data_IF_608583959133
#
_entry.id   IF_608583959133
#
_cell.length_a   1.000
_cell.length_b   1.000
_cell.length_c   1.000
_cell.angle_alpha   90.00
_cell.angle_beta   90.00
_cell.angle_gamma   90.00
#
_symmetry.space_group_name_H-M   'P 1'
#
loop_
_entity.id
_entity.type
_entity.pdbx_description
1 polymer ?
#
# COMPACT_ATOMS: atom_id res chain seq x y z
N UNK A 1 -10.17 29.40 0.17
CA UNK A 1 -10.04 27.70 0.08
C UNK A 1 -9.31 27.05 -0.62
N UNK A 2 -8.12 27.44 -1.56
CA UNK A 2 -7.36 26.40 -1.85
C UNK A 2 -5.88 25.97 -1.41
N UNK A 3 -5.50 26.96 0.02
CA UNK A 3 -4.53 26.73 0.30
C UNK A 3 -4.56 26.10 1.49
N UNK A 4 -5.71 24.86 1.78
CA UNK A 4 -5.56 23.88 3.27
C UNK A 4 -5.63 22.68 2.59
N UNK A 5 -5.62 22.34 1.08
CA UNK A 5 -6.15 21.32 0.46
C UNK A 5 -4.33 20.88 0.12
N UNK A 6 -3.33 22.18 0.12
CA UNK A 6 -1.88 21.78 -0.15
C UNK A 6 -0.83 21.95 1.19
N UNK A 7 -1.47 21.84 2.27
CA UNK A 7 -0.75 21.99 3.49
C UNK A 7 -0.64 20.83 3.56
N UNK A 8 -2.03 20.06 4.08
CA UNK A 8 -1.93 18.79 4.47
C UNK A 8 -0.84 17.41 3.59
N UNK A 9 -0.55 17.69 2.48
CA UNK A 9 0.24 17.51 1.35
C UNK A 9 1.16 17.47 2.02
N UNK A 10 1.73 18.69 1.57
CA UNK A 10 3.52 19.39 2.08
C UNK A 10 3.42 18.86 3.55
N UNK A 11 2.33 18.58 4.71
CA UNK A 11 2.71 18.47 5.98
C UNK A 11 3.32 16.65 5.98
N UNK A 12 2.62 15.94 5.34
CA UNK A 12 2.35 14.64 4.89
C UNK A 12 4.05 13.91 4.21
N UNK A 13 4.25 14.84 3.49
CA UNK A 13 5.38 14.58 2.91
C UNK A 13 6.51 14.87 3.72
N UNK A 14 6.94 16.14 4.47
CA UNK A 14 7.60 16.24 5.34
C UNK A 14 7.64 15.79 6.45
N UNK A 15 6.32 15.01 6.93
CA UNK A 15 6.50 14.28 8.46
C UNK A 15 7.10 12.97 7.55
N UNK A 16 6.76 12.30 6.52
CA UNK A 16 7.35 11.11 6.13
C UNK A 16 8.80 11.17 5.94
N UNK A 17 9.21 12.41 5.16
CA UNK A 17 10.16 12.77 4.80
C UNK A 17 11.07 12.37 6.04
N UNK A 18 10.76 13.27 7.55
CA UNK A 18 11.01 13.26 8.31
C UNK A 18 11.34 12.33 9.32
N UNK A 19 10.23 11.57 9.50
CA UNK A 19 10.23 10.18 9.90
C UNK A 19 11.66 8.67 9.21
N UNK A 20 11.32 8.99 7.89
CA UNK A 20 11.92 7.44 7.25
C UNK A 20 12.16 8.23 5.41
N UNK A 21 13.11 9.69 5.71
CA UNK A 21 13.62 9.94 4.53
C UNK A 21 15.16 10.09 4.74
N UNK A 22 15.87 10.59 3.73
CA UNK A 22 17.05 10.95 4.54
C UNK A 22 17.65 12.01 5.18
N UNK A 23 18.43 11.51 5.87
CA UNK A 23 18.45 12.59 7.71
C UNK A 23 17.75 11.81 8.29
N UNK A 24 16.68 11.22 7.90
CA UNK A 24 15.43 11.00 9.21
C UNK A 24 16.28 10.03 10.06
N UNK A 25 14.90 10.63 11.51
CA UNK A 25 15.36 9.84 12.79
C UNK A 25 15.67 8.16 12.37
N UNK A 26 14.78 7.79 11.98
CA UNK A 26 14.57 6.18 11.72
C UNK A 26 16.38 5.53 10.86
N UNK A 27 17.09 7.22 9.79
CA UNK A 27 18.07 6.51 9.24
C UNK A 27 19.41 6.78 9.92
N UNK A 28 19.05 8.13 11.14
CA UNK A 28 20.35 8.05 12.06
C UNK A 28 20.29 6.59 13.11
N UNK A 29 18.90 5.73 13.39
CA UNK A 29 19.18 5.19 14.11
C UNK A 29 19.48 3.61 13.79
N UNK A 30 19.18 3.57 12.81
CA UNK A 30 19.04 2.53 11.99
C UNK A 30 19.76 2.05 10.64
N UNK A 31 20.57 3.04 10.20
CA UNK A 31 21.33 2.93 9.31
C UNK A 31 20.37 3.28 7.87
N UNK A 32 20.62 3.07 6.69
CA UNK A 32 20.21 3.05 5.01
C UNK A 32 19.57 1.74 4.97
N UNK A 33 18.52 1.30 4.66
CA UNK A 33 17.93 0.19 4.12
C UNK A 33 17.99 -1.42 5.32
N UNK A 34 17.59 -0.55 6.46
CA UNK A 34 18.23 -1.98 6.81
C UNK A 34 17.41 -3.09 6.44
N UNK A 35 18.21 -4.28 6.62
CA UNK A 35 18.79 -5.88 6.31
C UNK A 35 16.99 -6.10 6.97
N UNK A 36 16.31 -6.19 8.07
CA UNK A 36 15.37 -6.88 8.60
C UNK A 36 13.79 -5.88 7.65
N UNK A 37 13.97 -4.79 7.06
CA UNK A 37 12.80 -4.21 5.67
C UNK A 37 13.16 -4.89 4.82
N UNK A 38 14.46 -4.96 3.72
CA UNK A 38 14.69 -5.45 3.12
C UNK A 38 13.58 -7.50 2.99
N UNK A 39 14.35 -7.86 3.93
CA UNK A 39 13.55 -9.25 4.18
C UNK A 39 12.07 -9.63 4.76
N UNK A 40 11.09 -8.40 4.58
CA UNK A 40 10.10 -7.57 5.14
C UNK A 40 9.34 -7.84 3.52
N UNK A 41 10.43 -7.02 3.21
CA UNK A 41 9.65 -6.66 1.70
C UNK A 41 10.01 -7.91 0.33
N UNK A 42 10.64 -8.53 0.77
CA UNK A 42 11.31 -9.72 0.07
C UNK A 42 10.04 -10.83 0.51
N UNK A 43 10.00 -11.18 1.63
CA UNK A 43 8.38 -11.77 2.09
C UNK A 43 6.95 -11.11 1.29
N UNK A 44 7.06 -10.23 1.73
CA UNK A 44 5.41 -9.47 1.10
C UNK A 44 5.66 -9.74 -0.30
N UNK A 45 6.16 -9.12 -1.05
CA UNK A 45 6.72 -9.52 -2.41
C UNK A 45 6.51 -10.85 -3.21
N UNK A 46 6.91 -12.09 -2.50
CA UNK A 46 6.60 -12.97 -2.76
C UNK A 46 5.15 -13.62 -2.66
N UNK A 47 4.96 -13.15 -1.35
CA UNK A 47 3.55 -13.09 -1.28
C UNK A 47 2.20 -12.73 -1.88
N UNK A 48 2.42 -10.92 -2.72
CA UNK A 48 1.58 -10.57 -3.14
C UNK A 48 2.19 -11.53 -4.64
N UNK A 49 3.22 -11.60 -4.84
CA UNK A 49 3.16 -12.35 -6.42
C UNK A 49 1.64 -13.38 -6.74
N UNK A 50 1.64 -14.26 -5.77
CA UNK A 50 0.83 -15.34 -5.65
C UNK A 50 -0.64 -14.88 -5.37
N UNK A 51 -1.06 -13.87 -4.34
CA UNK A 51 -2.14 -13.23 -4.68
C UNK A 51 -2.77 -12.62 -5.73
N UNK A 52 -1.60 -12.06 -6.56
CA UNK A 52 -1.54 -11.75 -8.02
C UNK A 52 -2.12 -12.68 -9.12
N UNK A 53 -1.48 -14.09 -8.85
CA UNK A 53 -1.52 -15.30 -9.80
C UNK A 53 -2.95 -15.99 -9.40
N UNK A 54 -3.54 -15.87 -8.11
CA UNK A 54 -4.38 -16.37 -7.59
C UNK A 54 -5.32 -15.82 -7.86
N UNK A 55 -5.66 -13.95 -8.14
CA UNK A 55 -6.56 -13.50 -8.42
C UNK A 55 -7.00 -13.62 -10.34
N UNK A 56 -5.31 -13.81 -10.87
CA UNK A 56 -6.24 -14.01 -12.28
C UNK A 56 -6.30 -15.30 -12.74
N UNK A 57 -6.36 -16.50 -11.85
CA UNK A 57 -7.20 -17.72 -11.53
C UNK A 57 -8.34 -17.44 -11.64
N UNK A 58 -8.80 -16.90 -10.61
CA UNK A 58 -10.29 -16.27 -10.28
C UNK A 58 -10.83 -15.14 -11.31
N UNK A 59 -10.29 -14.36 -11.51
CA UNK A 59 -10.74 -13.90 -13.28
C UNK A 59 -10.80 -14.60 -14.51
N UNK A 60 -10.03 -15.14 -14.88
CA UNK A 60 -9.78 -15.90 -15.93
C UNK A 60 -10.30 -17.02 -15.57
N UNK A 61 -10.70 -18.00 -15.04
CA UNK A 61 -10.52 -19.50 -14.85
C UNK A 61 -9.48 -19.73 -14.79
N UNK A 62 -9.58 -21.31 -14.98
CA UNK A 62 -8.24 -22.18 -15.24
C UNK A 62 -7.57 -21.66 -16.33
N UNK A 63 -7.82 -20.79 -17.29
CA UNK A 63 -6.67 -20.34 -18.22
C UNK A 63 -5.70 -19.85 -17.91
N UNK A 64 -4.93 -19.05 -16.58
CA UNK A 64 -3.97 -19.13 -15.79
C UNK A 64 -3.90 -19.53 -14.65
N UNK A 65 -3.57 -21.31 -14.51
CA UNK A 65 -3.33 -22.34 -14.14
C UNK A 65 -2.45 -21.70 -12.93
N UNK A 66 -2.63 -21.23 -11.61
CA UNK A 66 -1.65 -20.93 -10.45
C UNK A 66 -1.64 -22.61 -9.97
N UNK A 67 -0.07 -22.85 -10.25
CA UNK A 67 0.44 -24.27 -10.06
C UNK A 67 0.87 -24.60 -8.52
N UNK A 68 0.67 -25.84 -7.79
CA UNK A 68 1.70 -26.53 -6.79
C UNK A 68 3.09 -25.87 -6.67
N UNK A 69 3.92 -25.44 -7.79
CA UNK A 69 4.95 -25.78 -8.45
C UNK A 69 5.35 -24.26 -7.79
N UNK A 70 4.48 -22.75 -8.30
CA UNK A 70 4.31 -21.58 -8.15
C UNK A 70 4.11 -21.09 -6.54
N UNK A 71 3.38 -21.98 -5.98
CA UNK A 71 2.93 -21.69 -4.66
C UNK A 71 4.08 -22.60 -3.52
N UNK A 72 4.86 -23.35 -4.28
CA UNK A 72 5.80 -23.66 -3.57
C UNK A 72 7.71 -23.25 -3.67
N UNK A 73 7.61 -22.20 -5.24
CA UNK A 73 8.67 -21.00 -5.14
C UNK A 73 8.06 -19.93 -4.37
N UNK A 74 7.22 -19.49 -4.18
CA UNK A 74 6.56 -18.48 -3.52
C UNK A 74 6.97 -18.86 -2.05
N UNK A 75 6.49 -20.09 -1.28
CA UNK A 75 6.59 -20.15 -0.01
C UNK A 75 8.13 -20.52 0.37
N UNK A 76 9.10 -20.91 -0.40
CA UNK A 76 10.53 -21.23 -0.94
C UNK A 76 11.17 -19.90 -0.28
N UNK A 77 10.58 -18.63 -1.29
CA UNK A 77 11.17 -17.50 -1.15
C UNK A 77 10.56 -16.52 0.25
N UNK A 78 9.18 -16.73 0.78
CA UNK A 78 9.05 -16.56 2.08
C UNK A 78 9.66 -16.91 3.11
N UNK A 79 9.83 -18.12 3.73
CA UNK A 79 10.51 -18.71 3.77
C UNK A 79 12.09 -18.19 4.56
N UNK A 80 12.79 -18.45 3.31
CA UNK A 80 14.08 -17.43 3.19
C UNK A 80 13.85 -16.31 3.66
N UNK A 81 13.03 -15.28 3.70
CA UNK A 81 13.11 -14.12 4.09
C UNK A 81 13.02 -14.01 5.30
N UNK A 82 11.28 -15.15 5.73
CA UNK A 82 11.41 -14.70 7.07
C UNK A 82 12.82 -15.71 7.78
N UNK A 83 13.59 -16.34 7.49
CA UNK A 83 14.46 -16.95 8.11
C UNK A 83 15.63 -15.98 8.49
N UNK A 84 15.74 -15.19 7.68
CA UNK A 84 16.71 -14.20 7.34
C UNK A 84 16.42 -12.99 8.08
N UNK A 85 15.52 -12.96 8.20
CA UNK A 85 14.73 -11.79 9.21
C UNK A 85 14.66 -12.13 10.64
N UNK A 86 14.24 -13.46 11.24
CA UNK A 86 14.74 -14.08 12.75
C UNK A 86 15.98 -14.10 13.11
N UNK A 87 16.60 -14.35 11.94
CA UNK A 87 18.62 -14.35 12.48
C UNK A 87 18.67 -13.18 12.30
N UNK A 88 18.02 -11.83 12.45
CA UNK A 88 18.25 -9.97 12.38
C UNK A 88 17.84 -9.73 13.59
N UNK A 89 16.41 -10.51 13.72
CA UNK A 89 16.24 -9.84 15.57
C UNK A 89 16.68 -10.61 16.30
N UNK A 90 16.86 -11.65 16.23
CA UNK A 90 17.67 -12.48 17.62
C UNK A 90 19.15 -12.40 17.45
N UNK A 91 19.59 -11.95 16.49
CA UNK A 91 21.09 -11.40 16.82
C UNK A 91 21.63 -9.73 17.49
N UNK A 92 20.28 -9.24 17.88
CA UNK A 92 20.06 -8.08 18.72
C UNK A 92 20.67 -6.49 17.91
N UNK A 93 21.61 -7.26 17.22
CA UNK A 93 22.30 -5.94 16.41
C UNK A 93 21.98 -5.76 15.24
N UNK A 94 20.49 -5.20 15.20
CA UNK A 94 19.69 -4.64 14.27
C UNK A 94 20.18 -3.58 13.64
N UNK A 95 22.03 -3.11 13.92
CA UNK A 95 22.19 -1.45 13.25
C UNK A 95 23.47 -2.45 12.47
N UNK A 96 23.92 -3.45 12.09
CA UNK A 96 25.36 -3.83 11.90
C UNK A 96 25.42 -4.73 10.90
N UNK A 97 24.50 -5.50 10.04
CA UNK A 97 24.75 -6.37 8.77
C UNK A 97 24.92 -5.57 7.70
N UNK A 98 26.00 -5.01 6.57
CA UNK A 98 25.98 -4.90 5.40
C UNK A 98 25.97 -5.92 4.81
N UNK A 99 25.33 -5.69 3.56
CA UNK A 99 25.22 -6.21 1.90
C UNK A 99 26.48 -6.55 1.66
N UNK A 100 27.13 -7.67 1.49
CA UNK A 100 28.30 -7.67 0.55
C UNK A 100 27.47 -8.14 -0.82
N UNK A 101 27.49 -6.94 -1.17
CA UNK A 101 26.72 -7.16 -2.87
C UNK A 101 28.62 -6.65 -3.38
N UNK A 102 29.19 -7.17 -4.19
CA UNK A 102 30.10 -6.94 -4.86
C UNK A 102 30.48 -5.42 -5.30
N UNK A 103 29.33 -4.34 -5.09
CA UNK A 103 29.85 -3.14 -5.14
C UNK A 103 28.81 -2.27 -3.99
N UNK A 104 28.98 -2.72 -2.79
CA UNK A 104 28.31 -2.19 -1.58
C UNK A 104 28.27 -0.66 -1.99
N UNK A 105 29.36 -0.14 -2.34
CA UNK A 105 29.41 1.41 -2.08
C UNK A 105 28.65 1.85 -3.41
N UNK A 106 28.52 1.22 -4.43
CA UNK A 106 27.20 1.88 -5.06
C UNK A 106 26.06 1.48 -4.66
N UNK A 107 25.83 0.32 -4.08
CA UNK A 107 24.66 0.40 -3.35
C UNK A 107 23.83 1.20 -2.09
N UNK A 108 25.30 1.60 -1.93
CA UNK A 108 24.94 2.89 -0.39
C UNK A 108 24.63 4.40 -0.76
N UNK A 109 25.79 4.58 -2.19
CA UNK A 109 25.36 6.02 -2.64
C UNK A 109 23.74 6.01 -3.01
N UNK A 110 23.18 4.85 -3.98
CA UNK A 110 21.96 4.68 -4.42
C UNK A 110 21.16 5.38 -3.25
N UNK A 111 21.46 3.96 -2.34
CA UNK A 111 20.87 4.28 -1.18
C UNK A 111 20.21 5.90 -0.43
N UNK A 112 21.21 6.22 -0.57
CA UNK A 112 21.37 7.49 0.18
C UNK A 112 20.51 8.64 -0.78
N UNK A 113 20.26 8.54 -1.91
CA UNK A 113 19.40 9.67 -2.84
C UNK A 113 17.55 8.81 -3.32
N UNK A 114 18.20 7.53 -2.74
CA UNK A 114 17.05 6.90 -3.47
C UNK A 114 15.84 5.81 -2.37
N UNK A 115 16.58 5.91 -1.25
CA UNK A 115 16.13 4.91 -0.59
C UNK A 115 14.88 4.61 0.45
N UNK A 116 14.32 6.43 0.17
CA UNK A 116 12.84 6.38 0.69
C UNK A 116 12.02 5.98 0.08
N UNK A 117 12.35 5.53 -1.37
CA UNK A 117 11.29 4.73 -2.16
C UNK A 117 10.93 3.23 -1.41
N UNK A 118 12.05 2.66 -1.28
CA UNK A 118 12.06 1.07 -0.43
C UNK A 118 11.12 1.40 0.58
N UNK A 119 11.26 2.61 1.82
CA UNK A 119 10.35 2.69 3.00
C UNK A 119 8.48 3.10 2.80
N UNK A 120 8.83 3.88 1.42
CA UNK A 120 7.31 4.17 1.04
C UNK A 120 7.06 2.91 0.46
N UNK A 121 7.72 2.34 -0.19
CA UNK A 121 7.07 0.93 -1.30
C UNK A 121 6.62 0.02 0.10
N UNK A 122 7.20 -0.21 1.14
CA UNK A 122 7.10 -0.96 2.67
C UNK A 122 5.49 -0.52 2.93
N UNK A 123 5.45 0.82 3.33
CA UNK A 123 4.09 1.57 3.60
C UNK A 123 3.39 1.07 2.49
N UNK A 124 3.20 1.54 1.71
CA UNK A 124 2.12 1.25 0.63
C UNK A 124 1.96 -0.30 0.94
N UNK A 125 2.61 -1.77 1.17
CA UNK A 125 2.49 -2.87 1.13
C UNK A 125 1.71 -3.52 2.41
N UNK A 126 2.25 -2.79 3.47
CA UNK A 126 1.54 -2.80 4.54
C UNK A 126 -0.42 -1.87 4.38
N UNK A 127 -0.35 -0.65 4.01
CA UNK A 127 -1.54 -0.38 3.96
C UNK A 127 -2.96 -1.39 3.27
N UNK A 128 -1.84 -1.62 2.04
CA UNK A 128 -2.75 -2.36 1.28
C UNK A 128 -2.80 -4.00 1.61
N UNK A 129 -2.17 -4.27 2.62
CA UNK A 129 -2.76 -5.47 3.70
C UNK A 129 -3.71 -5.44 3.94
N UNK A 130 -3.79 -4.45 5.45
CA UNK A 130 -4.74 -3.34 5.93
C UNK A 130 -6.01 -3.75 5.30
N UNK A 131 -6.37 -2.77 4.21
CA UNK A 131 -7.30 -2.50 2.98
C UNK A 131 -7.88 -4.26 2.43
N UNK A 132 -6.67 -5.03 2.30
CA UNK A 132 -6.91 -6.44 1.88
C UNK A 132 -7.72 -7.31 2.94
N UNK A 133 -7.63 -7.02 3.56
CA UNK A 133 -8.39 -7.99 5.04
C UNK A 133 -10.07 -7.39 5.56
N UNK A 134 -10.08 -6.30 4.96
CA UNK A 134 -11.52 -6.46 5.64
C UNK A 134 -12.28 -6.30 4.27
N UNK A 135 -11.70 -5.94 3.17
CA UNK A 135 -12.48 -6.36 1.45
C UNK A 135 -12.68 -7.92 1.59
N UNK A 136 -11.70 -8.77 1.98
CA UNK A 136 -11.99 -10.21 2.45
C UNK A 136 -12.67 -10.48 3.14
N UNK A 137 -12.61 -9.64 4.21
CA UNK A 137 -13.93 -10.12 4.91
C UNK A 137 -15.48 -9.88 4.59
N UNK A 138 -15.85 -8.58 3.71
CA UNK A 138 -16.76 -8.27 3.14
C UNK A 138 -17.16 -9.94 1.98
N UNK A 139 -16.27 -9.65 1.29
CA UNK A 139 -16.44 -10.71 0.07
C UNK A 139 -16.82 -12.50 0.36
N UNK A 140 -15.84 -12.51 1.75
CA UNK A 140 -16.16 -14.10 2.11
C UNK A 140 -17.47 -13.50 3.01
N UNK A 141 -18.70 -12.99 3.39
CA UNK A 141 -19.82 -12.68 3.71
C UNK A 141 -19.35 -12.24 5.65
N UNK A 142 -18.53 -12.41 5.94
CA UNK A 142 -17.97 -12.70 7.39
C UNK A 142 -18.75 -10.95 7.82
N UNK A 143 -19.09 -10.36 7.10
CA UNK A 143 -19.41 -8.96 7.57
C UNK A 143 -19.90 -7.94 6.80
N UNK A 144 -20.62 -7.35 6.90
CA UNK A 144 -21.26 -6.20 5.68
C UNK A 144 -20.65 -5.34 4.99
N UNK A 145 -21.07 -4.47 3.86
CA UNK A 145 -20.22 -3.86 3.79
C UNK A 145 -20.28 -2.57 4.20
N UNK A 146 -21.46 -2.14 5.07
CA UNK A 146 -21.99 -0.83 5.41
C UNK A 146 -21.23 -1.33 6.85
N UNK A 147 -20.94 -2.38 7.75
CA UNK A 147 -19.56 -2.44 9.44
C UNK A 147 -18.59 -1.90 8.31
N UNK A 148 -18.12 -2.71 7.52
CA UNK A 148 -16.61 -2.41 6.88
C UNK A 148 -16.02 -1.02 6.85
N UNK A 149 -17.41 -0.33 5.94
CA UNK A 149 -17.11 1.06 5.01
C UNK A 149 -16.38 1.78 5.90
N UNK A 150 -16.44 2.12 7.50
CA UNK A 150 -15.70 3.21 8.23
C UNK A 150 -14.21 2.55 7.93
N UNK A 151 -13.37 1.41 8.30
CA UNK A 151 -12.28 0.91 7.90
C UNK A 151 -11.62 0.91 7.18
N UNK A 152 -12.64 0.11 5.59
CA UNK A 152 -11.92 0.60 4.48
C UNK A 152 -11.52 2.25 4.19
N UNK A 153 -12.78 2.84 4.22
CA UNK A 153 -12.34 4.10 4.15
C UNK A 153 -11.15 4.83 4.50
N UNK A 154 -10.62 4.37 5.96
CA UNK A 154 -9.48 4.71 6.54
C UNK A 154 -8.14 3.81 5.97
N UNK A 155 -8.53 2.73 5.95
CA UNK A 155 -7.36 2.11 4.95
C UNK A 155 -7.16 2.35 3.71
N UNK A 156 -7.83 2.60 3.09
CA UNK A 156 -7.81 3.42 1.48
C UNK A 156 -7.41 4.71 1.46
N UNK A 157 -7.25 5.47 2.59
CA UNK A 157 -7.00 6.70 2.60
C UNK A 157 -5.19 6.73 2.63
N UNK A 158 -5.07 5.71 3.83
CA UNK A 158 -3.42 5.77 4.04
C UNK A 158 -2.96 4.93 2.70
N UNK A 159 -3.21 3.56 1.76
CA UNK A 159 -3.08 3.26 0.40
C UNK A 159 -2.51 4.50 -0.26
N UNK A 160 -3.92 5.49 -0.75
CA UNK A 160 -3.60 6.56 -1.44
C UNK A 160 -2.63 7.83 -0.86
N UNK A 161 -2.76 7.83 0.52
CA UNK A 161 -1.36 8.45 0.65
C UNK A 161 0.05 8.31 0.85
N UNK A 162 0.19 6.71 0.79
CA UNK A 162 1.84 6.23 0.77
C UNK A 162 1.93 6.34 -0.86
N UNK A 163 0.86 5.88 -1.90
CA UNK A 163 0.87 5.91 -3.37
C UNK A 163 0.85 7.56 -3.81
N UNK A 164 0.20 8.07 -3.26
CA UNK A 164 0.52 9.55 -3.71
C UNK A 164 2.18 10.51 -3.87
N UNK A 165 2.54 10.03 -2.76
CA UNK A 165 3.93 10.28 -2.05
C UNK A 165 4.67 9.75 -2.57
N UNK A 166 5.05 8.48 -2.95
CA UNK A 166 5.93 8.01 -3.66
C UNK A 166 5.54 8.51 -5.28
N UNK A 167 4.45 8.35 -5.95
CA UNK A 167 4.46 9.21 -7.16
C UNK A 167 4.92 10.46 -7.22
N UNK A 168 4.82 11.53 -6.23
CA UNK A 168 5.58 12.66 -6.07
C UNK A 168 6.77 12.69 -6.31
N UNK A 169 7.41 11.80 -5.42
CA UNK A 169 8.86 11.72 -5.08
C UNK A 169 9.82 11.36 -6.23
N UNK A 170 9.05 10.46 -7.40
CA UNK A 170 9.12 9.99 -8.39
C UNK A 170 9.22 10.45 -9.54
N UNK A 171 8.43 12.49 -9.19
CA UNK A 171 8.00 13.03 -10.24
C UNK A 171 6.65 12.23 -11.24
N UNK A 172 6.14 11.37 -10.81
CA UNK A 172 4.86 10.69 -11.75
C UNK A 172 4.00 11.51 -11.88
N UNK A 173 3.57 11.92 -12.68
CA UNK A 173 1.77 12.74 -12.61
C UNK A 173 0.62 11.55 -12.54
N UNK A 174 -0.17 10.77 -10.82
CA UNK A 174 -0.89 9.64 -11.35
C UNK A 174 -1.57 10.27 -12.13
N UNK A 175 -2.46 11.26 -12.51
CA UNK A 175 -3.52 11.66 -13.82
C UNK A 175 -2.83 10.89 -14.87
N UNK A 176 -2.01 11.42 -15.43
CA UNK A 176 -1.78 11.07 -16.86
C UNK A 176 -1.05 9.68 -17.04
N UNK A 177 -0.28 9.05 -15.85
CA UNK A 177 -0.06 7.81 -16.04
C UNK A 177 -1.22 6.77 -16.01
N UNK A 178 -2.16 7.11 -14.89
CA UNK A 178 -3.45 6.48 -15.11
C UNK A 178 -3.69 6.22 -16.29
N UNK A 179 -4.27 7.35 -16.97
CA UNK A 179 -5.04 7.79 -18.37
C UNK A 179 -4.58 6.68 -19.21
N UNK A 180 -3.17 6.63 -18.88
CA UNK A 180 -1.88 5.82 -20.09
C UNK A 180 -2.31 4.78 -19.63
N UNK A 181 -2.26 4.45 -18.66
CA UNK A 181 -2.71 2.79 -18.42
C UNK A 181 -4.36 2.23 -18.89
N UNK A 182 -4.75 3.36 -18.61
CA UNK A 182 -5.93 2.98 -19.36
C UNK A 182 -6.46 2.19 -20.93
N UNK A 183 -5.59 3.23 -21.39
CA UNK A 183 -5.76 3.23 -22.57
C UNK A 183 -5.10 1.85 -23.35
N UNK A 184 -3.96 1.48 -22.67
CA UNK A 184 -3.18 -0.15 -22.89
C UNK A 184 -4.66 -1.23 -22.24
N UNK A 185 -5.31 -1.10 -21.37
CA UNK A 185 -6.42 -1.87 -20.99
C UNK A 185 -7.67 -1.88 -21.98
N UNK A 186 -7.49 -0.63 -22.50
CA UNK A 186 -8.99 -0.36 -23.32
C UNK A 186 -8.56 -1.61 -24.39
N UNK A 187 -7.44 -0.95 -24.96
CA UNK A 187 -7.26 -1.70 -26.28
C UNK A 187 -7.01 -3.15 -26.02
N UNK A 188 -7.05 -4.15 -24.66
CA UNK A 188 -7.03 -5.22 -25.13
C UNK A 188 -8.29 -6.12 -24.66
N UNK A 189 -9.42 -5.56 -24.10
CA UNK A 189 -10.53 -5.67 -24.10
C UNK A 189 -11.26 -5.38 -24.85
N UNK A 190 -12.55 -6.22 -25.49
CA UNK A 190 -13.64 -5.67 -25.86
C UNK A 190 -14.63 -4.48 -25.25
N UNK A 191 -14.90 -3.60 -26.06
CA UNK A 191 -15.75 -2.18 -25.48
C UNK A 191 -16.72 -2.62 -24.34
N UNK A 192 -17.25 -3.34 -25.10
CA UNK A 192 -18.50 -4.07 -23.89
C UNK A 192 -18.22 -4.65 -22.17
N UNK A 193 -16.87 -4.71 -21.98
CA UNK A 193 -16.35 -5.06 -20.93
C UNK A 193 -16.36 -4.11 -20.30
N UNK A 194 -16.43 -2.73 -20.47
CA UNK A 194 -16.21 -1.76 -19.54
C UNK A 194 -17.43 -0.46 -19.65
N UNK A 195 -18.64 -1.55 -19.80
CA UNK A 195 -19.88 -0.96 -19.76
C UNK A 195 -20.24 -1.21 -18.05
N UNK A 196 -20.22 0.04 -17.27
CA UNK A 196 -20.98 -0.01 -15.71
C UNK A 196 -22.16 -0.26 -15.66
N UNK A 197 -22.41 -1.73 -15.47
CA UNK A 197 -23.60 -1.98 -15.08
C UNK A 197 -23.78 -0.94 -13.69
N UNK A 198 -24.46 0.00 -13.93
CA UNK A 198 -24.93 0.29 -12.91
C UNK A 198 -25.32 -0.62 -11.51
N UNK A 199 -24.72 -0.47 -10.54
CA UNK A 199 -25.07 -1.38 -9.64
C UNK A 199 -25.97 -0.60 -8.72
N UNK A 200 -27.11 -1.13 -8.73
CA UNK A 200 -28.38 -1.21 -7.76
C UNK A 200 -28.33 -0.92 -6.52
N UNK A 201 -27.07 -0.71 -6.30
CA UNK A 201 -27.17 -0.05 -4.55
C UNK A 201 -26.34 0.93 -4.60
N UNK A 202 -25.64 1.59 -5.59
CA UNK A 202 -25.01 2.89 -5.62
C UNK A 202 -25.65 4.15 -4.80
N UNK A 203 -26.91 4.26 -5.24
CA UNK A 203 -28.03 5.24 -5.20
C UNK A 203 -27.88 5.62 -3.44
N UNK A 204 -28.63 4.69 -2.87
CA UNK A 204 -28.74 4.21 -1.31
C UNK A 204 -27.33 4.52 -0.76
N UNK A 205 -26.44 4.09 -1.40
CA UNK A 205 -25.10 3.77 -0.65
C UNK A 205 -24.40 5.54 -0.39
N UNK A 206 -24.57 6.16 -1.82
CA UNK A 206 -24.10 7.79 -1.77
C UNK A 206 -25.03 8.69 -1.03
N UNK A 207 -26.09 8.41 -1.04
CA UNK A 207 -27.01 9.16 0.06
C UNK A 207 -26.76 8.60 1.21
N UNK A 208 -26.24 7.54 1.69
CA UNK A 208 -26.12 6.88 3.36
C UNK A 208 -24.20 7.47 4.02
N UNK A 209 -23.21 7.98 2.51
CA UNK A 209 -22.17 8.68 2.68
C UNK A 209 -22.79 10.01 2.76
N UNK A 210 -23.05 10.32 2.31
CA UNK A 210 -23.09 11.85 2.15
C UNK A 210 -24.30 11.80 3.48
N UNK A 211 -24.71 11.00 4.12
CA UNK A 211 -25.53 11.23 5.33
C UNK A 211 -24.56 11.43 7.06
N UNK A 212 -23.80 10.69 6.50
CA UNK A 212 -22.60 10.29 7.54
C UNK A 212 -21.82 11.30 7.38
N UNK A 213 -21.15 12.11 6.63
CA UNK A 213 -20.48 13.38 6.04
C UNK A 213 -21.05 14.63 7.26
N UNK A 214 -22.59 14.29 6.81
CA UNK A 214 -23.34 15.71 7.49
C UNK A 214 -23.47 15.76 9.08
N UNK A 215 -23.43 14.41 9.75
CA UNK A 215 -23.49 14.16 10.91
C UNK A 215 -22.21 14.67 11.44
N UNK A 216 -20.85 14.47 10.91
CA UNK A 216 -19.67 14.93 11.44
C UNK A 216 -19.26 16.53 11.87
N UNK A 217 -20.05 17.46 10.66
CA UNK A 217 -19.78 18.51 10.80
C UNK A 217 -20.99 19.25 11.00
N UNK A 218 -21.87 18.89 11.80
CA UNK A 218 -23.32 19.54 13.09
C UNK A 218 -22.17 19.72 14.56
N UNK A 219 -22.17 21.59 14.58
CA UNK A 219 -21.61 21.51 16.04
C UNK A 219 -22.08 21.14 17.27
N UNK A 220 -21.45 20.46 17.62
CA UNK A 220 -22.21 20.05 19.38
C UNK A 220 -22.99 20.99 20.01
N UNK A 221 -23.82 21.28 20.81
CA UNK A 221 -24.40 22.18 21.53
C UNK A 221 -23.86 22.57 22.48
N UNK A 222 -23.22 23.59 22.75
CA UNK A 222 -22.48 24.09 24.00
C UNK A 222 -23.38 24.01 25.55
N UNK A 223 -22.68 22.91 25.59
CA UNK A 223 -23.31 22.40 27.22
C UNK A 223 -23.54 23.77 27.83
N UNK A 224 -25.03 24.27 28.50
CA UNK A 224 -25.11 25.59 29.31
C UNK A 224 -24.31 24.70 30.92
N UNK A 225 -23.70 25.81 31.13
CA UNK A 225 -22.98 25.48 32.57
C UNK A 225 -24.34 25.61 33.56
N UNK A 226 -24.49 24.87 34.49
CA UNK A 226 -25.17 25.30 35.38
C UNK A 226 -24.35 25.44 36.83
#
# INVERSE_FOLDING_TARGET
MKDRFTGWKAGALQLHRWLTGPSSNAEARFGHWPYFAQSAFEAASAAAGIAGKAKKLWRDGNANALTVKDIQEARNQINLALGMLEMLVAQDDLATSAITSDNAAEADATYASHGNFGLLALGHLEEAGELAEHLAAVAAGRVSLANALPSIGAEAADVRMYHQVTCEQALIPTEASTAAKWAIVQSRFPEAAFKLQQSTGTADHVAAMAALISQETTPKPKRKAA
#
